data_IF_797631891287
#
_entry.id   IF_797631891287
#
_cell.length_a   1.000
_cell.length_b   1.000
_cell.length_c   1.000
_cell.angle_alpha   90.00
_cell.angle_beta   90.00
_cell.angle_gamma   90.00
#
_symmetry.space_group_name_H-M   'P 1'
#
loop_
_entity.id
_entity.type
_entity.pdbx_description
1 polymer ?
#
# COMPACT_ATOMS: atom_id res chain seq x y z
N UNK A 1 -23.35 6.74 -13.38
CA UNK A 1 -22.58 6.62 -12.33
C UNK A 1 -21.35 7.33 -12.24
N UNK A 2 -20.52 7.95 -11.80
CA UNK A 2 -19.26 8.77 -11.62
C UNK A 2 -18.22 8.21 -11.30
N UNK A 3 -17.25 8.60 -12.14
CA UNK A 3 -15.93 7.93 -12.29
C UNK A 3 -15.99 6.44 -12.84
N UNK A 4 -17.00 5.88 -13.86
CA UNK A 4 -17.07 4.38 -13.97
C UNK A 4 -15.80 3.74 -14.49
N UNK A 5 -14.89 4.65 -15.41
CA UNK A 5 -13.73 3.87 -15.29
C UNK A 5 -12.67 3.50 -14.29
N UNK A 6 -12.79 4.62 -13.25
CA UNK A 6 -11.97 4.32 -11.72
C UNK A 6 -12.59 3.29 -11.00
N UNK A 7 -13.84 3.32 -11.24
CA UNK A 7 -14.74 2.21 -10.55
C UNK A 7 -14.18 0.60 -10.46
N UNK A 8 -14.32 0.69 -12.00
CA UNK A 8 -13.83 -0.71 -12.55
C UNK A 8 -12.12 -1.12 -12.26
N UNK A 9 -11.60 -0.04 -12.54
CA UNK A 9 -10.19 -0.21 -11.90
C UNK A 9 -9.97 -0.81 -10.29
N UNK A 10 -10.68 -0.14 -9.49
CA UNK A 10 -10.82 -0.02 -8.01
C UNK A 10 -11.13 -1.53 -7.70
N UNK A 11 -12.42 -1.88 -8.60
CA UNK A 11 -13.12 -2.98 -8.70
C UNK A 11 -11.76 -4.42 -9.08
N UNK A 12 -11.75 -4.35 -9.80
CA UNK A 12 -11.00 -5.08 -10.53
C UNK A 12 -9.71 -5.30 -9.69
N UNK A 13 -9.00 -4.32 -9.28
CA UNK A 13 -7.62 -4.22 -7.63
C UNK A 13 -8.04 -4.97 -6.48
N UNK A 14 -9.41 -5.20 -6.28
CA UNK A 14 -9.70 -5.47 -5.20
C UNK A 14 -10.09 -6.54 -5.28
N UNK A 15 -10.47 -7.18 -6.42
CA UNK A 15 -10.83 -9.00 -6.82
C UNK A 15 -9.11 -9.26 -6.99
N UNK A 16 -8.58 -8.70 -7.21
CA UNK A 16 -7.32 -9.03 -7.42
C UNK A 16 -6.62 -9.48 -6.34
N UNK A 17 -6.36 -8.60 -5.19
CA UNK A 17 -6.58 -8.90 -3.87
C UNK A 17 -6.52 -10.66 -3.37
N UNK A 18 -7.71 -10.49 -3.61
CA UNK A 18 -8.25 -11.91 -2.89
C UNK A 18 -7.87 -12.75 -4.30
N UNK A 19 -7.99 -12.64 -5.35
CA UNK A 19 -7.25 -13.41 -6.35
C UNK A 19 -6.11 -14.33 -6.00
N UNK A 20 -5.16 -13.23 -5.46
CA UNK A 20 -3.43 -13.48 -5.04
C UNK A 20 -3.09 -14.18 -3.81
N UNK A 21 -4.73 -14.17 -2.89
CA UNK A 21 -4.34 -14.54 -1.54
C UNK A 21 -3.83 -13.21 -0.69
N UNK A 22 -4.04 -12.39 -0.99
CA UNK A 22 -3.37 -11.05 0.02
C UNK A 22 -4.35 -10.86 1.21
N UNK A 23 -5.52 -11.33 0.95
CA UNK A 23 -6.18 -10.58 2.08
C UNK A 23 -7.19 -11.97 2.28
N UNK A 24 -7.46 -12.42 3.63
CA UNK A 24 -8.27 -13.40 4.25
C UNK A 24 -9.52 -12.77 4.70
N UNK A 25 -10.51 -13.44 3.94
CA UNK A 25 -11.94 -12.96 3.83
C UNK A 25 -12.46 -12.06 3.30
N UNK A 26 -12.97 -10.55 4.13
CA UNK A 26 -13.12 -9.52 3.31
C UNK A 26 -11.96 -8.08 4.11
N UNK A 27 -10.84 -8.69 4.73
CA UNK A 27 -10.02 -7.48 5.31
C UNK A 27 -8.98 -7.14 4.32
N UNK A 28 -9.00 -6.28 4.52
CA UNK A 28 -7.91 -4.74 3.00
C UNK A 28 -8.70 -4.58 2.32
N UNK A 29 -8.48 -3.72 1.47
CA UNK A 29 -9.35 -3.06 0.35
C UNK A 29 -7.89 -2.56 -0.51
N UNK A 30 -8.54 -1.90 -2.14
CA UNK A 30 -7.99 -0.91 -2.84
C UNK A 30 -8.77 0.02 -2.94
N UNK A 31 -8.27 1.73 -3.24
CA UNK A 31 -8.58 2.35 -3.48
C UNK A 31 -7.86 3.04 -4.95
N UNK A 32 -8.51 4.15 -5.55
CA UNK A 32 -7.94 5.38 -6.39
C UNK A 32 -8.48 6.52 -6.35
N UNK A 33 -7.86 7.46 -6.79
CA UNK A 33 -8.06 8.85 -7.15
C UNK A 33 -8.16 9.17 -8.03
N UNK A 34 -9.39 9.98 -8.35
CA UNK A 34 -8.71 10.77 -9.82
C UNK A 34 -9.26 12.76 -9.47
N UNK A 35 -8.27 12.87 -9.42
CA UNK A 35 -7.69 14.55 -9.25
C UNK A 35 -7.78 15.54 -10.68
N UNK A 36 -8.84 15.04 -11.73
CA UNK A 36 -9.01 15.88 -13.25
C UNK A 36 -10.22 16.48 -12.93
N UNK A 37 -10.41 16.41 -11.80
CA UNK A 37 -11.92 17.49 -11.74
C UNK A 37 -12.10 18.95 -10.70
N UNK A 38 -12.80 19.51 -10.50
CA UNK A 38 -12.85 20.37 -9.85
C UNK A 38 -12.16 20.23 -8.29
N UNK A 39 -12.36 18.96 -7.87
CA UNK A 39 -11.93 18.76 -6.61
C UNK A 39 -11.61 17.22 -6.90
N UNK A 40 -10.48 16.47 -6.12
CA UNK A 40 -10.37 15.26 -6.41
C UNK A 40 -11.40 14.35 -5.48
N UNK A 41 -11.33 13.10 -6.04
CA UNK A 41 -12.50 12.28 -5.75
C UNK A 41 -12.11 10.98 -5.69
N UNK A 42 -12.23 9.57 -4.19
CA UNK A 42 -11.64 8.94 -3.95
C UNK A 42 -12.89 7.91 -4.37
N UNK A 43 -12.33 6.71 -5.30
CA UNK A 43 -13.15 5.22 -5.57
C UNK A 43 -12.32 4.33 -4.40
N UNK A 44 -13.36 3.93 -3.15
CA UNK A 44 -12.86 3.07 -2.47
C UNK A 44 -14.18 1.88 -2.40
N UNK A 45 -13.25 0.96 -1.98
CA UNK A 45 -14.23 -0.56 -1.53
C UNK A 45 -14.72 -0.20 -0.54
N UNK A 46 -16.46 -0.73 -0.56
CA UNK A 46 -17.13 -0.82 0.60
C UNK A 46 -16.68 -1.91 1.86
N UNK A 47 -17.13 -1.07 2.99
CA UNK A 47 -16.87 -2.32 4.10
C UNK A 47 -17.46 -3.62 4.11
N UNK A 48 -16.85 -4.53 4.75
CA UNK A 48 -17.54 -5.82 4.78
C UNK A 48 -17.91 -5.95 3.54
N UNK A 49 -18.00 -5.53 2.57
CA UNK A 49 -18.79 -6.60 0.96
C UNK A 49 -17.09 -7.54 0.63
N UNK A 50 -17.85 -8.57 0.08
CA UNK A 50 -17.05 -9.80 -0.28
C UNK A 50 -16.87 -9.51 -1.75
N UNK A 51 -15.25 -9.71 -2.30
CA UNK A 51 -14.74 -9.45 -3.12
C UNK A 51 -15.45 -10.02 -4.11
N UNK A 52 -15.87 -11.24 -4.07
CA UNK A 52 -16.29 -11.98 -5.49
C UNK A 52 -17.50 -11.51 -6.05
N UNK A 53 -18.70 -10.80 -4.86
CA UNK A 53 -19.77 -10.19 -5.23
C UNK A 53 -19.77 -8.86 -5.31
N UNK A 54 -19.19 -8.10 -5.36
CA UNK A 54 -18.95 -6.51 -5.21
C UNK A 54 -18.56 -6.48 -6.88
N UNK A 55 -19.81 -5.69 -6.97
CA UNK A 55 -19.94 -4.91 -8.21
C UNK A 55 -19.14 -3.33 -8.32
N UNK A 56 -18.98 -2.86 -9.51
CA UNK A 56 -18.18 -1.16 -9.63
C UNK A 56 -19.25 -0.06 -8.54
N UNK A 57 -20.62 -0.91 -8.86
CA UNK A 57 -21.98 0.13 -8.34
C UNK A 57 -21.41 0.55 -6.97
N UNK A 58 -21.05 -0.65 -6.30
CA UNK A 58 -21.23 -0.57 -5.06
C UNK A 58 -19.66 0.26 -3.96
N UNK A 59 -19.34 0.34 -5.29
CA UNK A 59 -17.77 1.28 -5.09
C UNK A 59 -18.84 2.27 -4.46
N UNK A 60 -17.62 3.00 -3.28
CA UNK A 60 -18.55 4.45 -2.49
C UNK A 60 -17.11 5.55 -3.11
N UNK A 61 -17.98 6.64 -3.59
CA UNK A 61 -17.25 7.63 -4.16
C UNK A 61 -16.94 8.75 -2.97
N UNK A 62 -15.94 9.15 -2.66
CA UNK A 62 -15.80 10.50 -1.59
C UNK A 62 -14.72 11.56 -1.77
N UNK A 63 -15.39 12.45 -1.22
CA UNK A 63 -14.15 13.78 -1.52
C UNK A 63 -13.24 13.34 0.08
N UNK A 64 -12.11 14.42 -0.17
CA UNK A 64 -10.83 14.04 0.58
C UNK A 64 -11.08 14.23 2.21
N UNK A 65 -12.11 14.73 2.24
CA UNK A 65 -12.80 14.75 3.95
C UNK A 65 -13.62 13.74 4.00
N UNK A 66 -13.92 12.83 3.18
CA UNK A 66 -14.36 11.42 3.57
C UNK A 66 -15.69 11.22 3.44
N UNK A 67 -16.04 12.44 3.35
CA UNK A 67 -18.07 12.62 2.75
C UNK A 67 -18.36 12.05 1.38
N UNK A 68 -19.39 11.39 1.59
CA UNK A 68 -19.57 10.90 0.56
C UNK A 68 -20.34 11.18 -0.64
N UNK A 69 -19.80 11.30 -1.90
CA UNK A 69 -20.40 12.48 -2.96
C UNK A 69 -21.80 10.91 -3.64
N UNK A 70 -20.77 9.97 -4.26
CA UNK A 70 -21.98 8.60 -4.84
C UNK A 70 -21.82 7.28 -3.87
N UNK A 71 -22.45 6.82 -3.41
CA UNK A 71 -22.42 5.34 -3.01
C UNK A 71 -23.89 5.38 -1.89
N UNK A 72 -24.31 4.06 -1.75
CA UNK A 72 -25.07 3.50 -0.84
C UNK A 72 -24.59 2.45 0.52
N UNK A 73 -23.38 2.53 0.35
CA UNK A 73 -22.83 1.75 1.37
C UNK A 73 -22.05 2.61 2.25
N UNK A 74 -21.77 2.07 3.20
CA UNK A 74 -20.25 2.71 4.13
C UNK A 74 -19.04 2.39 3.43
N UNK A 75 -18.33 3.44 2.92
CA UNK A 75 -16.87 3.25 2.92
C UNK A 75 -15.98 1.82 3.60
N UNK A 76 -14.79 1.57 2.99
CA UNK A 76 -14.17 0.96 3.75
C UNK A 76 -13.60 1.36 5.34
N UNK A 77 -13.51 0.88 6.51
CA UNK A 77 -13.12 1.58 8.29
C UNK A 77 -12.11 2.27 7.80
N UNK A 78 -11.09 2.13 6.23
CA UNK A 78 -9.57 2.61 6.22
C UNK A 78 -9.56 3.99 5.26
N UNK A 79 -10.74 4.11 5.02
CA UNK A 79 -11.04 5.73 4.51
C UNK A 79 -10.08 6.48 4.60
N UNK A 80 -9.87 6.89 6.03
CA UNK A 80 -9.47 8.64 6.69
C UNK A 80 -7.91 8.15 6.31
N UNK A 81 -6.95 6.50 6.31
CA UNK A 81 -6.11 6.50 5.98
C UNK A 81 -5.60 6.77 4.41
N UNK A 82 -6.47 6.24 4.00
CA UNK A 82 -6.02 6.44 2.11
C UNK A 82 -6.00 8.35 1.72
N UNK A 83 -7.15 8.70 2.03
CA UNK A 83 -7.48 10.31 2.14
C UNK A 83 -6.56 11.26 2.41
N UNK A 84 -5.93 10.72 3.38
CA UNK A 84 -5.00 11.50 4.05
C UNK A 84 -3.07 11.10 3.36
N UNK A 85 -2.99 10.06 3.00
CA UNK A 85 -1.88 9.44 2.15
C UNK A 85 -2.45 10.01 0.69
N UNK A 86 -3.39 10.24 0.13
CA UNK A 86 -3.57 11.14 -1.12
C UNK A 86 -3.23 12.01 -0.88
N UNK A 87 -3.63 13.17 0.26
CA UNK A 87 -3.29 14.60 0.64
C UNK A 87 -1.53 14.66 0.62
N UNK A 88 -1.08 13.52 0.99
CA UNK A 88 0.52 14.15 1.87
C UNK A 88 1.33 13.77 0.22
N UNK A 89 1.27 12.64 -0.22
CA UNK A 89 1.95 11.90 -1.56
C UNK A 89 1.08 11.86 -2.45
N UNK A 90 0.95 13.38 -2.71
CA UNK A 90 0.16 13.71 -4.44
C UNK A 90 0.39 12.88 -5.68
N UNK A 91 1.29 12.38 -5.35
CA UNK A 91 2.60 11.44 -6.76
C UNK A 91 1.39 9.98 -6.80
N UNK A 92 1.08 10.01 -5.65
CA UNK A 92 0.36 8.44 -5.37
C UNK A 92 -1.17 8.28 -6.04
N UNK A 93 -1.72 7.55 -6.82
CA UNK A 93 -3.05 7.33 -7.69
C UNK A 93 -3.90 6.23 -7.16
N UNK A 94 -2.96 5.07 -6.81
CA UNK A 94 -3.65 3.95 -5.84
C UNK A 94 -3.16 3.63 -5.13
N UNK A 95 -4.07 2.88 -3.71
CA UNK A 95 -3.36 2.66 -2.63
C UNK A 95 -4.33 1.59 -2.59
N UNK A 96 -3.42 0.02 -1.78
CA UNK A 96 -3.55 -0.87 -1.27
C UNK A 96 -3.52 -1.31 0.47
N UNK A 97 -4.21 -1.67 0.74
CA UNK A 97 -4.03 -2.37 2.40
C UNK A 97 -4.22 -3.96 2.32
N UNK A 98 -3.14 -4.86 2.51
CA UNK A 98 -3.50 -5.97 3.05
C UNK A 98 -3.58 -6.50 4.40
N UNK A 99 -4.10 -8.07 4.86
CA UNK A 99 -3.22 -8.49 5.70
C UNK A 99 -2.63 -9.87 5.31
N UNK A 100 -1.41 -9.74 4.40
CA UNK A 100 -0.99 -10.91 3.69
C UNK A 100 0.20 -11.09 4.45
N UNK A 101 -0.06 -12.49 5.10
CA UNK A 101 0.80 -13.70 6.10
C UNK A 101 2.15 -12.84 6.28
N UNK A 102 2.74 -12.68 4.95
CA UNK A 102 4.31 -12.78 5.72
C UNK A 102 4.47 -11.22 6.65
N UNK A 103 4.18 -10.47 5.16
CA UNK A 103 4.33 -8.97 5.38
C UNK A 103 3.24 -8.41 6.89
N UNK A 104 2.30 -8.88 7.27
CA UNK A 104 1.41 -8.92 8.45
C UNK A 104 2.52 -9.29 9.58
N UNK A 105 2.90 -10.39 9.57
CA UNK A 105 4.10 -10.95 10.12
C UNK A 105 5.51 -10.40 10.70
N UNK A 106 5.90 -9.36 9.61
CA UNK A 106 6.93 -8.70 9.97
C UNK A 106 5.89 -7.19 10.83
N UNK A 107 4.89 -6.46 9.98
CA UNK A 107 4.47 -5.71 10.90
C UNK A 107 3.84 -6.01 12.42
N UNK A 108 3.44 -6.90 13.02
CA UNK A 108 3.64 -7.71 14.20
C UNK A 108 4.64 -7.34 15.16
N UNK A 109 5.63 -8.06 14.13
CA UNK A 109 6.71 -8.15 14.79
C UNK A 109 7.67 -6.68 14.99
N UNK A 110 7.01 -5.68 14.48
CA UNK A 110 7.91 -3.82 14.56
C UNK A 110 9.40 -3.97 14.02
N UNK A 111 9.63 -4.79 12.96
CA UNK A 111 10.70 -5.00 11.89
C UNK A 111 10.58 -4.81 10.79
N UNK A 112 11.40 -4.07 10.07
CA UNK A 112 11.47 -3.66 8.85
C UNK A 112 11.78 -4.82 8.06
N UNK A 113 11.78 -4.44 6.66
CA UNK A 113 11.48 -5.89 6.15
C UNK A 113 13.50 -5.08 5.09
N UNK A 114 14.55 -6.58 5.50
CA UNK A 114 15.63 -6.01 5.51
C UNK A 114 15.55 -6.29 3.49
N UNK A 115 16.27 -5.63 2.59
CA UNK A 115 16.71 -5.68 1.29
C UNK A 115 17.88 -6.55 1.29
N UNK A 116 17.55 -8.11 1.23
CA UNK A 116 18.04 -9.31 1.41
C UNK A 116 18.46 -9.68 0.03
N UNK A 117 18.00 -9.01 -1.15
CA UNK A 117 18.16 -9.69 -2.38
C UNK A 117 17.70 -8.83 -3.55
N UNK A 118 18.33 -9.13 -4.65
CA UNK A 118 17.59 -8.32 -5.62
C UNK A 118 16.08 -8.01 -6.30
N UNK A 119 15.23 -8.84 -6.25
CA UNK A 119 14.15 -8.57 -6.24
C UNK A 119 13.58 -7.80 -5.38
N UNK A 120 13.87 -7.89 -4.16
CA UNK A 120 13.70 -6.62 -3.30
C UNK A 120 13.92 -5.35 -3.85
N UNK A 121 15.17 -5.07 -4.40
CA UNK A 121 15.90 -3.88 -4.79
C UNK A 121 15.31 -3.58 -6.18
N UNK A 122 14.30 -4.26 -6.74
CA UNK A 122 13.71 -4.16 -8.29
C UNK A 122 12.56 -3.28 -7.86
N UNK A 123 11.91 -3.54 -6.82
CA UNK A 123 10.66 -2.62 -6.57
C UNK A 123 10.82 -1.44 -5.42
N UNK A 124 11.51 -1.65 -4.61
CA UNK A 124 11.89 -0.97 -3.25
C UNK A 124 13.52 -0.38 -2.91
N UNK A 125 13.75 1.19 -2.99
CA UNK A 125 14.86 1.91 -3.13
C UNK A 125 15.52 1.42 -1.47
N UNK A 126 15.99 0.56 -1.01
CA UNK A 126 15.93 0.23 0.54
C UNK A 126 15.41 -0.68 1.03
N UNK A 127 15.28 -0.92 2.57
CA UNK A 127 14.34 -1.72 3.26
C UNK A 127 12.49 -1.62 3.40
N UNK A 128 12.19 -2.30 3.21
CA UNK A 128 10.67 -1.82 3.00
C UNK A 128 10.52 -1.41 4.82
N UNK A 129 10.04 0.21 5.74
CA UNK A 129 10.10 0.66 6.79
C UNK A 129 8.88 0.06 7.66
N UNK A 130 8.87 0.38 8.89
CA UNK A 130 7.89 -0.16 9.77
C UNK A 130 7.84 1.06 10.67
N UNK A 131 6.43 1.32 10.86
CA UNK A 131 6.34 2.70 11.80
C UNK A 131 6.33 2.23 13.01
N UNK A 132 6.92 3.72 13.60
CA UNK A 132 6.44 3.58 15.39
C UNK A 132 5.14 2.82 15.68
N UNK A 133 4.45 2.42 16.84
CA UNK A 133 3.52 2.03 17.25
C UNK A 133 2.44 3.15 17.72
N UNK A 134 1.17 3.06 17.33
CA UNK A 134 0.49 4.27 17.57
C UNK A 134 0.51 4.17 19.22
N UNK A 135 -0.08 5.69 19.79
CA UNK A 135 0.33 5.92 21.35
C UNK A 135 -1.24 5.61 21.81
N UNK A 136 -1.25 5.25 22.78
CA UNK A 136 -2.68 5.29 23.37
C UNK A 136 -3.70 6.37 23.11
N UNK A 137 -3.05 7.55 23.22
CA UNK A 137 -3.68 8.80 23.01
C UNK A 137 -4.15 9.11 21.31
N UNK A 138 -3.22 9.08 20.19
CA UNK A 138 -4.28 8.81 18.53
C UNK A 138 -4.48 7.37 19.07
N UNK A 139 -4.28 6.50 19.27
CA UNK A 139 -5.72 5.23 18.98
C UNK A 139 -7.07 5.92 19.76
N UNK A 140 -7.40 6.54 20.87
CA UNK A 140 -8.22 7.58 21.37
C UNK A 140 -8.66 8.50 20.80
N UNK A 141 -7.92 9.17 20.11
CA UNK A 141 -8.24 10.66 19.37
C UNK A 141 -8.56 10.12 17.67
N UNK A 142 -8.83 8.62 17.62
CA UNK A 142 -9.24 8.34 16.21
C UNK A 142 -7.75 7.86 15.32
N UNK A 143 -8.13 6.46 15.70
CA UNK A 143 -6.92 5.18 15.32
C UNK A 143 -6.84 5.08 13.35
N UNK A 144 -8.12 5.17 12.65
CA UNK A 144 -7.51 5.34 11.44
C UNK A 144 -6.94 6.41 10.63
N UNK A 145 -7.00 7.55 11.58
CA UNK A 145 -6.61 8.67 11.04
C UNK A 145 -5.78 8.80 11.35
N UNK A 146 -5.13 8.34 12.21
CA UNK A 146 -3.50 8.25 13.01
C UNK A 146 -2.68 6.52 12.35
N UNK A 147 -3.28 5.91 12.14
CA UNK A 147 -2.77 4.97 10.93
C UNK A 147 -2.20 5.83 10.02
N UNK A 148 -3.34 6.73 9.49
CA UNK A 148 -2.43 7.60 7.55
C UNK A 148 -1.18 8.64 8.38
N UNK A 149 -1.31 9.09 9.47
CA UNK A 149 -0.46 10.11 10.15
C UNK A 149 0.67 9.58 10.52
N UNK A 150 0.97 8.66 11.28
CA UNK A 150 1.91 7.87 11.69
C UNK A 150 2.81 7.19 10.37
N UNK A 151 2.01 6.98 9.05
CA UNK A 151 3.15 6.68 8.23
C UNK A 151 3.56 8.05 7.56
N UNK A 152 3.01 8.91 7.67
CA UNK A 152 3.52 10.17 6.82
C UNK A 152 4.27 10.73 7.43
N UNK A 153 4.41 10.52 8.99
CA UNK A 153 5.17 11.03 10.17
C UNK A 153 6.52 10.27 9.68
N UNK A 154 6.47 9.20 9.43
CA UNK A 154 7.75 8.31 9.43
C UNK A 154 8.38 7.99 7.95
N UNK A 155 8.06 8.77 7.06
CA UNK A 155 8.21 8.92 5.85
C UNK A 155 9.23 10.47 5.78
N UNK A 156 8.47 11.18 6.53
CA UNK A 156 9.01 12.47 6.68
C UNK A 156 10.00 12.67 7.29
N UNK A 157 10.02 11.90 8.59
CA UNK A 157 11.52 11.50 9.38
C UNK A 157 12.47 10.81 9.26
N UNK A 158 12.18 9.90 8.77
CA UNK A 158 13.33 9.12 7.62
C UNK A 158 13.89 10.06 6.28
N UNK A 159 13.45 10.65 5.69
CA UNK A 159 13.25 11.53 4.58
C UNK A 159 13.29 10.58 3.53
N UNK A 160 12.27 9.24 3.42
CA UNK A 160 11.67 8.10 2.29
C UNK A 160 11.05 8.90 1.36
N UNK A 161 11.26 8.99 -0.16
CA UNK A 161 10.66 9.21 -1.02
C UNK A 161 9.54 8.07 -1.38
N UNK A 162 8.09 8.21 -1.49
CA UNK A 162 6.65 7.25 -1.52
C UNK A 162 7.00 6.87 -2.70
N UNK A 163 7.71 7.13 -4.13
CA UNK A 163 7.88 6.27 -5.26
C UNK A 163 9.61 5.84 -5.03
N UNK A 164 10.27 5.96 -4.46
CA UNK A 164 11.15 4.80 -4.21
C UNK A 164 10.98 3.91 -3.21
N UNK A 165 10.07 4.01 -2.32
CA UNK A 165 9.39 3.24 -1.56
C UNK A 165 7.83 2.73 -1.40
N UNK A 166 7.53 1.70 -2.55
CA UNK A 166 5.87 2.00 -2.52
C UNK A 166 4.97 1.36 -1.81
N UNK A 167 5.73 0.93 -0.22
CA UNK A 167 5.03 0.67 1.35
C UNK A 167 5.53 0.56 2.23
N UNK A 168 4.25 0.61 3.51
CA UNK A 168 5.17 0.69 4.53
C UNK A 168 4.95 -0.53 5.61
N UNK A 169 5.15 -0.91 6.57
CA UNK A 169 4.31 -1.94 7.25
C UNK A 169 3.95 -0.38 8.73
N UNK A 170 2.57 -1.07 8.82
CA UNK A 170 2.47 -0.49 10.66
C UNK A 170 2.00 -1.61 11.67
N UNK A 171 2.97 -0.70 12.35
CA UNK A 171 3.31 -1.56 13.25
C UNK A 171 2.07 -2.31 14.23
N UNK A 172 2.33 -3.60 14.64
CA UNK A 172 1.16 -3.80 15.19
C UNK A 172 -0.32 -4.16 14.42
N UNK A 173 0.27 -3.85 13.17
CA UNK A 173 -0.94 -3.89 12.28
C UNK A 173 -0.64 -4.93 10.65
N UNK A 174 -0.44 -4.30 9.70
CA UNK A 174 -0.50 -4.80 8.45
C UNK A 174 0.24 -3.64 7.55
N UNK A 175 0.43 -4.12 6.08
CA UNK A 175 0.95 -3.31 5.34
C UNK A 175 -0.13 -2.24 4.34
N UNK A 176 0.61 -1.25 3.84
CA UNK A 176 0.26 -0.13 2.77
C UNK A 176 0.73 -0.32 1.73
N UNK A 177 0.14 -0.29 0.71
CA UNK A 177 1.28 -0.12 -0.46
C UNK A 177 0.77 0.84 -1.50
N UNK A 178 1.28 1.26 -2.33
CA UNK A 178 0.51 2.23 -3.37
C UNK A 178 1.42 2.39 -4.54
N UNK A 179 0.83 3.08 -5.95
CA UNK A 179 1.44 3.56 -6.87
C UNK A 179 0.96 4.21 -8.09
N UNK A 180 0.87 4.49 -8.96
CA UNK A 180 0.65 5.64 -10.07
C UNK A 180 -0.96 4.82 -10.61
N UNK A 181 -1.78 3.74 -10.29
CA UNK A 181 -2.90 3.58 -10.60
C UNK A 181 -3.31 2.05 -9.48
N UNK A 182 -4.20 1.71 -9.26
CA UNK A 182 -4.29 0.52 -8.49
C UNK A 182 -4.32 -0.48 -8.62
N UNK A 183 -3.97 -0.90 -10.05
CA UNK A 183 -3.58 -2.03 -10.42
C UNK A 183 -1.68 -2.06 -9.83
N UNK A 184 -1.01 -1.54 -10.24
CA UNK A 184 0.45 -1.07 -9.87
C UNK A 184 0.17 -1.47 -8.36
N UNK A 185 -0.50 -0.45 -7.67
CA UNK A 185 -0.41 -0.57 -6.00
C UNK A 185 -0.54 -1.98 -5.87
N UNK A 186 -1.41 -3.06 -6.02
CA UNK A 186 -1.82 -4.59 -6.07
C UNK A 186 -0.17 -5.01 -5.91
N UNK A 187 0.75 -5.08 -7.38
CA UNK A 187 1.42 -5.30 -7.76
C UNK A 187 2.55 -5.12 -6.67
N UNK A 188 2.79 -4.23 -6.09
CA UNK A 188 3.54 -3.40 -5.21
C UNK A 188 2.98 -4.25 -3.94
N UNK A 189 1.84 -4.58 -3.49
CA UNK A 189 1.19 -5.70 -2.16
C UNK A 189 1.60 -7.13 -2.64
N UNK A 190 1.98 -7.75 -3.84
CA UNK A 190 2.16 -8.95 -4.03
C UNK A 190 3.70 -9.60 -4.26
N UNK A 191 4.40 -8.02 -4.34
CA UNK A 191 5.90 -8.28 -4.41
C UNK A 191 6.09 -8.46 -3.02
N UNK A 192 5.92 -7.09 -2.20
CA UNK A 192 6.11 -7.22 -0.72
C UNK A 192 5.69 -8.33 -0.23
N UNK A 193 4.38 -9.01 -0.01
CA UNK A 193 4.20 -10.27 0.38
C UNK A 193 5.60 -11.00 -0.09
N UNK A 194 5.53 -11.39 -1.04
CA UNK A 194 6.59 -12.34 -2.07
C UNK A 194 8.00 -12.59 -0.87
N UNK A 195 8.35 -11.00 -1.11
CA UNK A 195 9.75 -10.06 -0.89
C UNK A 195 9.98 -10.66 0.85
N UNK A 196 8.71 -9.83 1.90
CA UNK A 196 8.70 -10.57 3.28
C UNK A 196 9.11 -12.24 3.55
N UNK A 197 8.04 -12.85 2.63
CA UNK A 197 8.35 -14.33 3.04
C UNK A 197 9.55 -14.72 2.45
N UNK A 198 10.58 -13.89 1.52
CA UNK A 198 11.92 -14.48 1.15
C UNK A 198 12.75 -14.11 2.25
N UNK A 199 12.83 -12.88 2.83
CA UNK A 199 13.13 -12.23 3.85
C UNK A 199 13.33 -13.27 4.94
N UNK A 200 11.76 -13.48 5.67
CA UNK A 200 11.54 -14.04 6.69
C UNK A 200 12.98 -15.70 6.50
N UNK A 201 12.87 -16.30 5.48
CA UNK A 201 13.02 -17.92 5.21
C UNK A 201 14.60 -17.82 5.46
N UNK A 202 15.49 -15.86 4.67
CA UNK A 202 16.69 -15.95 4.61
C UNK A 202 17.18 -15.56 6.07
N UNK A 203 16.50 -15.00 6.52
CA UNK A 203 16.53 -14.71 8.27
C UNK A 203 16.93 -15.88 9.09
N UNK A 204 15.86 -16.89 8.89
CA UNK A 204 16.06 -18.47 9.61
C UNK A 204 17.07 -19.01 8.91
N UNK A 205 17.65 -18.73 7.72
CA UNK A 205 18.76 -19.46 7.24
C UNK A 205 19.90 -18.46 7.67
N UNK A 206 19.91 -17.64 8.70
CA UNK A 206 21.36 -17.11 9.05
C UNK A 206 21.96 -16.37 8.05
N UNK A 207 20.96 -15.29 7.34
CA UNK A 207 21.59 -13.95 6.17
C UNK A 207 21.50 -13.02 7.60
N UNK A 208 22.56 -12.31 7.36
CA UNK A 208 22.80 -11.24 7.84
C UNK A 208 21.46 -9.90 7.65
N UNK A 209 21.07 -9.10 8.33
CA UNK A 209 20.33 -7.96 8.58
C UNK A 209 20.63 -6.86 7.59
N UNK A 210 21.83 -6.57 7.39
CA UNK A 210 22.15 -5.47 7.25
C UNK A 210 21.69 -5.14 5.41
N UNK A 211 21.69 -6.10 4.71
CA UNK A 211 20.93 -5.80 3.44
C UNK A 211 22.21 -6.73 2.60
N UNK A 212 21.81 -6.73 1.23
CA UNK A 212 22.85 -6.82 -0.18
C UNK A 212 23.62 -5.35 0.01
N UNK A 213 24.64 -5.82 -0.66
CA UNK A 213 25.97 -4.37 -0.34
C UNK A 213 25.12 -3.92 -1.59
N UNK A 214 25.28 -2.01 -1.19
CA UNK A 214 24.22 -0.75 -1.80
C UNK A 214 24.31 -0.81 -3.16
N UNK A 215 25.85 -0.71 -3.40
CA UNK A 215 25.76 -1.01 -5.03
C UNK A 215 25.33 -2.11 -5.76
N UNK A 216 24.97 -3.13 -5.19
CA UNK A 216 24.09 -3.95 -5.77
C UNK A 216 22.33 -3.25 -6.05
N UNK A 217 22.08 -3.42 -4.28
CA UNK A 217 20.49 -2.84 -4.84
C UNK A 217 20.54 -1.60 -5.68
N UNK A 218 21.43 -0.66 -5.57
CA UNK A 218 21.57 0.77 -6.20
C UNK A 218 21.52 0.55 -7.93
N UNK A 219 22.47 -0.51 -8.35
CA UNK A 219 22.08 -1.02 -9.75
C UNK A 219 20.94 -1.56 -10.17
N UNK A 220 20.02 -2.24 -9.40
CA UNK A 220 19.03 -3.06 -9.78
C UNK A 220 17.76 -1.90 -9.20
N UNK A 221 17.59 -1.26 -8.83
CA UNK A 221 16.56 -0.18 -8.56
C UNK A 221 16.75 0.51 -10.09
N UNK A 222 17.99 1.29 -9.76
CA UNK A 222 18.03 2.27 -10.77
C UNK A 222 17.94 1.33 -12.85
N UNK A 223 17.68 0.04 -12.52
CA UNK A 223 17.92 -0.15 -14.09
C UNK A 223 16.16 -0.39 -14.33
N UNK A 224 15.45 -0.16 -13.85
CA UNK A 224 14.28 -0.80 -13.46
C UNK A 224 13.25 0.72 -13.38
N UNK A 225 14.00 1.53 -12.03
CA UNK A 225 13.05 3.08 -12.16
C UNK A 225 14.10 4.46 -12.96
N UNK A 226 15.41 4.09 -13.26
CA UNK A 226 16.27 5.35 -13.60
C UNK A 226 16.19 5.68 -14.62
N UNK A 227 16.47 6.76 -15.58
CA UNK A 227 16.62 7.27 -16.46
C UNK A 227 17.20 6.66 -17.43
N UNK A 228 17.74 5.43 -17.37
CA UNK A 228 18.08 4.32 -18.51
C UNK A 228 17.47 3.29 -18.19
N UNK A 229 16.65 3.24 -17.69
CA UNK A 229 15.07 2.08 -17.22
C UNK A 229 15.57 0.98 -18.80
N UNK A 230 16.18 -0.26 -18.10
CA UNK A 230 16.13 -1.47 -19.05
C UNK A 230 15.30 -2.65 -18.85
N UNK A 231 14.71 -2.71 -18.37
CA UNK A 231 13.50 -4.01 -17.77
C UNK A 231 12.62 -3.59 -18.15
N UNK A 232 12.54 -5.05 -19.09
CA UNK A 232 10.81 -5.27 -19.54
C UNK A 232 11.25 -4.90 -21.26
N UNK A 233 9.93 -4.83 -21.73
CA UNK A 233 9.74 -4.31 -23.45
C UNK A 233 9.09 -3.05 -23.37
N UNK A 234 10.77 -2.13 -23.45
CA UNK A 234 10.51 -0.96 -23.49
C UNK A 234 9.85 -0.13 -25.21
#
# INVERSE_FOLDING_TARGET
MLLEALREQVLHANREIARRGLAPHTFGNASGIDRSGSQPLVAIKPSGVDYATMTAADLVITDLDGKIVEGKLNPSSDLDTHTLLYREFPEIVGIVHTHSEFATSWAQAGRPIPCLGTTHADYFHGPVPVTEPLTADEVAEGYVRNTGAVIVRHFRFEGLDPIGVPGVLVAGHAPFTWGKNAAEAVEIADVLEYIARLAFRSVLLGAPEEGIPSYVGEHHYQRKHGPKASYGQG
#
